data_IF_602966321102
#
_entry.id   IF_602966321102
#
_cell.length_a   1.000
_cell.length_b   1.000
_cell.length_c   1.000
_cell.angle_alpha   90.00
_cell.angle_beta   90.00
_cell.angle_gamma   90.00
#
_symmetry.space_group_name_H-M   'P 1'
#
loop_
_entity.id
_entity.type
_entity.pdbx_description
1 polymer ?
#
# COMPACT_ATOMS: atom_id res chain seq x y z
N UNK A 1 -16.37 1.88 21.46
CA UNK A 1 -17.45 3.12 21.09
C UNK A 1 -18.03 3.24 19.86
N UNK A 2 -17.72 3.20 18.76
CA UNK A 2 -18.32 2.45 17.50
C UNK A 2 -18.97 1.22 17.39
N UNK A 3 -18.46 0.18 17.49
CA UNK A 3 -18.95 -1.62 17.53
C UNK A 3 -19.79 -1.56 18.83
N UNK A 4 -19.15 -1.01 19.65
CA UNK A 4 -20.42 -1.10 20.95
C UNK A 4 -21.73 -0.38 20.85
N UNK A 5 -22.04 0.89 20.41
CA UNK A 5 -23.21 1.46 19.74
C UNK A 5 -23.33 0.87 18.70
N UNK A 6 -22.74 -0.35 17.53
CA UNK A 6 -23.70 -0.79 16.68
C UNK A 6 -23.73 -2.62 16.63
N UNK A 7 -23.99 -3.03 17.50
CA UNK A 7 -24.19 -4.29 18.21
C UNK A 7 -24.02 -5.58 17.29
N UNK A 8 -25.13 -5.16 16.29
CA UNK A 8 -25.79 -6.50 15.61
C UNK A 8 -24.89 -6.66 14.26
N UNK A 9 -24.83 -7.53 14.05
CA UNK A 9 -24.12 -8.23 12.61
C UNK A 9 -24.48 -7.58 11.25
N UNK A 10 -23.85 -6.72 10.50
CA UNK A 10 -24.36 -5.94 9.89
C UNK A 10 -24.69 -4.27 10.17
N UNK A 11 -24.38 -4.03 11.15
CA UNK A 11 -24.46 -2.44 11.67
C UNK A 11 -23.84 -1.61 11.14
N UNK A 12 -22.70 -2.35 11.15
CA UNK A 12 -21.17 -1.73 10.55
C UNK A 12 -20.88 -2.88 9.45
N UNK A 13 -20.97 -2.47 7.83
CA UNK A 13 -20.33 -3.78 6.73
C UNK A 13 -18.69 -3.13 6.82
N UNK A 14 -18.67 -1.92 6.79
CA UNK A 14 -17.47 -1.63 6.16
C UNK A 14 -16.64 -0.57 7.04
N UNK A 15 -15.34 -0.98 7.60
CA UNK A 15 -14.23 0.09 7.44
C UNK A 15 -13.38 0.83 5.97
N UNK A 16 -13.43 2.13 5.99
CA UNK A 16 -12.57 2.38 5.27
C UNK A 16 -11.93 3.42 5.77
N UNK A 17 -10.40 3.14 5.88
CA UNK A 17 -9.35 4.19 6.36
C UNK A 17 -8.44 4.93 5.26
N UNK A 18 -8.56 6.11 4.93
CA UNK A 18 -7.49 6.76 4.24
C UNK A 18 -5.80 6.70 4.73
N UNK A 19 -5.48 5.53 6.13
CA UNK A 19 -4.17 5.60 6.47
C UNK A 19 -4.03 4.31 7.10
N UNK A 20 -3.05 3.56 6.80
CA UNK A 20 -2.93 2.37 7.02
C UNK A 20 -2.54 2.19 8.70
N UNK A 21 -1.93 3.63 9.11
CA UNK A 21 -2.04 3.58 10.74
C UNK A 21 -3.37 3.35 11.21
N UNK A 22 -4.55 3.89 10.72
CA UNK A 22 -5.83 3.65 11.37
C UNK A 22 -6.63 2.43 11.09
N UNK A 23 -6.24 1.86 10.39
CA UNK A 23 -6.38 0.76 9.46
C UNK A 23 -6.01 -0.81 10.40
N UNK A 24 -5.01 -0.48 10.75
CA UNK A 24 -4.22 -1.74 12.34
C UNK A 24 -5.19 -1.12 13.45
N UNK A 25 -5.20 -0.09 13.99
CA UNK A 25 -5.97 0.26 14.96
C UNK A 25 -7.84 0.04 14.86
N UNK A 26 -7.74 -0.24 13.41
CA UNK A 26 -9.48 -0.62 13.26
C UNK A 26 -9.44 -2.38 13.44
N UNK A 27 -8.54 -3.01 12.79
CA UNK A 27 -7.99 -4.16 12.51
C UNK A 27 -7.75 -5.01 14.02
N UNK A 28 -7.07 -4.14 14.94
CA UNK A 28 -6.99 -4.41 16.39
C UNK A 28 -8.66 -4.45 17.29
N UNK A 29 -9.24 -3.74 16.92
CA UNK A 29 -10.78 -3.34 17.61
C UNK A 29 -11.38 -4.29 17.45
N UNK A 30 -11.94 -4.47 15.70
CA UNK A 30 -12.60 -5.71 15.25
C UNK A 30 -12.21 -7.21 15.49
N UNK A 31 -10.80 -7.22 16.29
CA UNK A 31 -10.07 -8.56 16.50
C UNK A 31 -10.78 -8.88 18.05
N UNK A 32 -10.35 -7.79 18.59
CA UNK A 32 -10.62 -7.56 19.88
C UNK A 32 -11.98 -7.77 20.29
N UNK A 33 -13.07 -7.14 19.15
CA UNK A 33 -14.61 -7.41 19.64
C UNK A 33 -15.03 -8.58 19.21
N UNK A 34 -14.28 -9.36 18.23
CA UNK A 34 -14.80 -10.68 17.21
C UNK A 34 -15.86 -10.09 16.25
N UNK A 35 -15.61 -8.99 15.89
CA UNK A 35 -16.05 -8.56 14.78
C UNK A 35 -15.88 -8.93 13.16
N UNK A 36 -15.76 -10.48 12.84
CA UNK A 36 -15.18 -10.63 11.63
C UNK A 36 -16.27 -10.39 10.28
N UNK A 37 -17.61 -9.93 10.48
CA UNK A 37 -18.51 -9.41 9.62
C UNK A 37 -18.18 -7.95 9.22
N UNK A 38 -16.89 -7.41 9.35
CA UNK A 38 -17.16 -6.07 9.01
C UNK A 38 -15.72 -5.90 7.92
N UNK A 39 -15.94 -5.92 6.84
CA UNK A 39 -14.94 -5.98 5.62
C UNK A 39 -14.11 -4.68 6.02
N UNK A 40 -12.63 -4.87 6.22
CA UNK A 40 -11.91 -3.49 5.56
C UNK A 40 -10.83 -3.31 4.33
N UNK A 41 -11.16 -2.36 4.41
CA UNK A 41 -10.57 -1.43 3.01
C UNK A 41 -9.55 -0.17 3.36
N UNK A 42 -8.44 0.16 3.03
CA UNK A 42 -7.82 1.15 3.01
C UNK A 42 -6.59 1.31 2.26
N UNK A 43 -5.97 2.76 2.41
CA UNK A 43 -4.95 3.54 1.44
C UNK A 43 -3.70 3.24 2.63
N UNK A 44 -2.82 2.74 1.91
CA UNK A 44 -1.29 2.41 1.91
C UNK A 44 -1.19 1.04 2.54
N UNK A 45 0.23 0.54 2.43
CA UNK A 45 0.27 -0.88 2.83
C UNK A 45 1.89 -1.07 2.90
N UNK A 46 1.98 -1.82 4.05
CA UNK A 46 3.79 -1.98 4.37
C UNK A 46 3.60 -3.65 4.49
N UNK A 47 4.63 -4.23 5.04
CA UNK A 47 4.68 -5.63 5.05
C UNK A 47 4.37 -5.79 6.60
N UNK A 48 3.61 -4.93 7.42
CA UNK A 48 2.86 -4.98 8.38
C UNK A 48 1.34 -5.37 8.31
N UNK A 49 0.79 -4.88 7.39
CA UNK A 49 -0.92 -4.85 6.99
C UNK A 49 -0.93 -6.12 6.10
N UNK A 50 0.41 -5.95 5.09
CA UNK A 50 0.23 -7.35 4.29
C UNK A 50 -0.36 -8.69 4.64
N UNK A 51 0.09 -9.49 5.49
CA UNK A 51 -0.27 -10.63 6.33
C UNK A 51 -2.12 -10.94 6.53
N UNK A 52 -2.47 -9.33 7.07
CA UNK A 52 -3.73 -9.56 7.11
C UNK A 52 -4.68 -9.86 6.36
N UNK A 53 -4.15 -9.91 4.23
CA UNK A 53 -4.86 -10.68 3.87
C UNK A 53 -5.37 -11.80 3.52
N UNK A 54 -4.28 -12.81 4.78
CA UNK A 54 -4.33 -14.07 4.75
C UNK A 54 -5.05 -14.76 6.10
N UNK A 55 -5.89 -13.37 7.42
CA UNK A 55 -6.02 -13.41 8.44
C UNK A 55 -7.49 -14.30 8.32
N UNK A 56 -8.10 -15.06 9.47
CA UNK A 56 -9.31 -15.28 9.56
C UNK A 56 -10.23 -14.96 10.36
N UNK A 57 -9.53 -13.71 11.29
CA UNK A 57 -10.02 -12.68 12.09
C UNK A 57 -10.90 -11.51 11.47
N UNK A 58 -9.99 -11.03 10.95
CA UNK A 58 -10.25 -9.59 10.27
C UNK A 58 -10.63 -10.02 9.08
N UNK A 59 -11.78 -9.62 8.15
CA UNK A 59 -12.05 -9.25 5.99
C UNK A 59 -11.38 -8.45 5.74
N UNK A 60 -10.16 -8.28 5.79
CA UNK A 60 -9.14 -7.60 5.43
C UNK A 60 -9.02 -7.65 3.82
N UNK A 61 -9.49 -6.82 2.60
CA UNK A 61 -10.48 -7.53 0.91
C UNK A 61 -9.31 -6.06 0.53
N UNK A 62 -8.70 -5.04 0.65
CA UNK A 62 -8.53 -4.13 -0.68
C UNK A 62 -7.62 -3.10 0.10
N UNK A 63 -6.22 -3.04 -0.31
CA UNK A 63 -5.41 -1.40 -0.12
C UNK A 63 -5.35 -1.11 -1.76
N UNK A 64 -5.55 0.24 -1.55
CA UNK A 64 -5.00 1.47 -2.71
C UNK A 64 -3.58 1.71 -1.59
N UNK A 65 -2.82 1.39 -2.74
CA UNK A 65 -0.80 1.78 -2.08
C UNK A 65 -0.08 1.79 -3.04
N UNK A 66 1.10 2.76 -3.08
CA UNK A 66 1.80 2.57 -3.67
C UNK A 66 3.12 2.44 -2.81
N UNK A 67 3.84 1.38 -3.23
CA UNK A 67 5.46 0.54 -2.74
C UNK A 67 6.23 2.08 -2.18
N UNK A 68 6.28 2.31 -0.77
CA UNK A 68 7.42 3.19 -0.38
C UNK A 68 8.54 3.83 -0.73
N UNK A 69 9.32 2.39 -1.35
CA UNK A 69 11.08 2.33 -1.77
C UNK A 69 10.58 3.39 -3.37
N UNK A 70 9.27 3.17 -4.13
CA UNK A 70 9.30 3.79 -5.14
C UNK A 70 8.77 5.15 -5.01
N UNK A 71 8.15 5.84 -4.03
CA UNK A 71 7.55 6.71 -4.22
C UNK A 71 9.18 7.50 -3.74
N UNK A 72 10.06 6.93 -2.55
CA UNK A 72 11.33 7.24 -2.30
C UNK A 72 12.54 7.47 -3.36
N UNK A 73 12.66 6.69 -4.00
CA UNK A 73 13.46 6.57 -5.40
C UNK A 73 13.06 7.54 -6.06
N UNK A 74 12.12 7.97 -6.55
CA UNK A 74 10.97 8.90 -7.32
C UNK A 74 11.23 10.21 -7.03
N UNK A 75 11.30 10.72 -5.42
CA UNK A 75 11.05 11.79 -5.19
C UNK A 75 13.24 12.01 -5.01
N UNK A 76 13.56 11.29 -4.70
CA UNK A 76 15.15 11.62 -4.87
C UNK A 76 15.61 11.98 -6.36
N UNK A 77 15.23 11.50 -7.34
CA UNK A 77 15.61 11.56 -8.94
C UNK A 77 15.06 13.14 -8.82
N UNK A 78 13.77 13.16 -8.47
CA UNK A 78 12.98 14.65 -9.20
C UNK A 78 13.73 15.53 -8.35
N UNK A 79 14.29 15.35 -6.88
CA UNK A 79 15.15 16.88 -6.37
C UNK A 79 16.21 16.55 -7.29
N UNK A 80 17.00 15.31 -7.49
CA UNK A 80 18.21 15.94 -8.60
C UNK A 80 17.73 16.09 -9.91
N UNK A 81 16.87 16.16 -10.30
CA UNK A 81 16.15 17.07 -11.66
C UNK A 81 16.01 18.38 -11.56
N UNK A 82 15.25 18.62 -10.69
CA UNK A 82 15.02 19.66 -10.17
C UNK A 82 16.38 20.75 -9.55
N UNK A 83 17.41 20.19 -9.03
CA UNK A 83 18.39 21.06 -8.97
C UNK A 83 19.51 20.85 -10.06
N UNK A 84 19.39 19.97 -11.30
CA UNK A 84 19.66 20.48 -12.38
C UNK A 84 19.13 21.32 -13.37
N UNK A 85 18.04 22.12 -13.54
CA UNK A 85 16.86 22.40 -14.11
C UNK A 85 16.01 22.10 -15.11
N UNK A 86 15.91 20.59 -14.69
CA UNK A 86 15.74 19.56 -16.15
C UNK A 86 14.27 18.77 -15.67
N UNK A 87 13.80 19.79 -14.01
CA UNK A 87 12.15 19.01 -14.01
C UNK A 87 11.71 20.35 -13.24
N UNK A 88 10.16 20.56 -13.90
CA UNK A 88 9.54 21.64 -13.04
C UNK A 88 8.12 20.90 -12.41
N UNK A 89 7.41 21.12 -11.48
CA UNK A 89 6.06 21.19 -11.43
C UNK A 89 6.31 19.41 -10.11
N UNK A 90 4.99 18.58 -10.35
CA UNK A 90 4.78 17.40 -9.63
C UNK A 90 5.43 15.98 -10.31
N UNK A 91 5.71 14.81 -9.67
CA UNK A 91 5.23 13.52 -9.92
C UNK A 91 4.25 13.20 -9.10
N UNK A 92 3.67 12.59 -9.90
CA UNK A 92 2.56 11.49 -9.55
C UNK A 92 3.17 10.27 -9.58
N UNK A 93 3.01 9.59 -8.40
CA UNK A 93 3.48 7.69 -8.58
C UNK A 93 2.50 7.21 -8.58
N UNK A 94 1.69 6.03 -9.40
CA UNK A 94 0.69 5.62 -9.40
C UNK A 94 0.80 4.92 -8.11
N UNK A 95 -0.43 4.85 -7.52
CA UNK A 95 -0.86 3.48 -6.55
C UNK A 95 -1.45 2.73 -7.42
N UNK A 96 -1.17 1.21 -7.00
CA UNK A 96 -1.32 0.01 -7.30
C UNK A 96 -2.86 -0.56 -6.31
N UNK A 97 -4.02 -1.15 -6.50
CA UNK A 97 -4.92 -1.96 -5.90
C UNK A 97 -4.38 -3.22 -5.99
N UNK A 98 -4.45 -3.61 -4.85
CA UNK A 98 -4.22 -4.61 -3.87
C UNK A 98 -5.17 -5.42 -3.48
N UNK A 99 -6.12 -6.38 -3.96
CA UNK A 99 -7.15 -6.78 -3.72
C UNK A 99 -6.89 -8.73 -3.20
N UNK A 100 -7.43 -8.85 -2.22
CA UNK A 100 -7.45 -10.38 -1.63
C UNK A 100 -7.67 -11.41 -2.88
N UNK A 101 -8.38 -10.93 -3.68
CA UNK A 101 -9.11 -11.83 -4.64
C UNK A 101 -7.77 -11.80 -5.96
N UNK A 102 -7.06 -10.80 -6.07
CA UNK A 102 -5.62 -11.03 -6.68
C UNK A 102 -4.41 -11.80 -6.27
N UNK A 103 -4.53 -12.02 -4.68
CA UNK A 103 -3.55 -12.43 -4.19
C UNK A 103 -3.76 -14.35 -4.00
N UNK A 104 -2.54 -14.61 -4.07
CA UNK A 104 -2.18 -16.35 -3.68
C UNK A 104 -3.32 -16.70 -2.36
N UNK A 105 -3.51 -17.87 -1.79
CA UNK A 105 -4.08 -19.12 -1.01
C UNK A 105 -2.56 -19.14 0.25
N UNK A 106 -1.56 -18.96 -0.42
CA UNK A 106 -0.14 -19.16 0.64
C UNK A 106 0.12 -17.84 0.54
N UNK A 107 0.24 -17.03 2.34
CA UNK A 107 1.16 -15.67 2.90
C UNK A 107 2.45 -15.74 1.83
N UNK A 108 2.47 -14.34 1.16
CA UNK A 108 3.63 -14.16 0.49
C UNK A 108 4.21 -12.72 0.80
N UNK A 109 5.83 -12.62 0.64
CA UNK A 109 6.30 -11.31 1.07
C UNK A 109 5.96 -10.45 0.05
N UNK A 110 6.18 -9.01 1.18
CA UNK A 110 6.47 -7.67 0.57
C UNK A 110 6.86 -7.92 -0.61
N UNK A 111 8.31 -8.67 -0.93
CA UNK A 111 8.93 -8.03 -2.61
C UNK A 111 8.32 -9.25 -3.23
N UNK A 112 7.93 -10.07 -3.03
CA UNK A 112 6.59 -11.63 -3.78
C UNK A 112 5.86 -10.55 -4.83
N UNK A 113 5.04 -9.49 -3.85
CA UNK A 113 3.78 -8.74 -4.18
C UNK A 113 3.66 -8.32 -5.85
N UNK A 114 5.04 -8.02 -6.19
CA UNK A 114 5.12 -7.60 -7.69
C UNK A 114 4.59 -8.31 -8.59
N UNK A 115 4.79 -10.07 -8.35
CA UNK A 115 4.47 -11.05 -8.83
C UNK A 115 3.16 -11.40 -9.33
N UNK A 116 1.98 -11.01 -8.32
CA UNK A 116 0.48 -10.95 -8.22
C UNK A 116 -0.06 -9.53 -8.90
N UNK A 117 0.79 -8.09 -8.06
CA UNK A 117 0.27 -6.86 -8.78
C UNK A 117 1.29 -6.76 -9.27
N UNK A 118 1.38 -6.46 -10.40
CA UNK A 118 2.67 -6.24 -11.40
C UNK A 118 3.03 -4.62 -11.09
N UNK A 119 1.66 -3.96 -11.13
CA UNK A 119 1.24 -2.09 -10.87
C UNK A 119 1.99 -1.71 -9.73
N UNK A 120 2.70 -2.39 -8.60
CA UNK A 120 3.43 -2.85 -7.04
C UNK A 120 4.24 -1.74 -7.15
N UNK A 121 5.47 -2.16 -8.51
CA UNK A 121 6.64 -2.01 -8.49
C UNK A 121 6.75 -1.15 -10.06
N UNK A 122 5.70 -0.40 -10.69
CA UNK A 122 5.35 0.02 -11.75
C UNK A 122 6.41 1.10 -11.33
N UNK A 123 7.24 1.59 -12.34
CA UNK A 123 7.78 3.22 -12.45
C UNK A 123 7.83 3.78 -13.86
N UNK A 124 6.82 4.16 -14.14
CA UNK A 124 6.55 4.78 -15.87
C UNK A 124 6.81 6.19 -16.07
N UNK A 125 7.60 6.63 -14.64
CA UNK A 125 8.56 7.97 -14.66
C UNK A 125 9.88 7.86 -15.90
N UNK A 126 9.62 8.93 -16.27
CA UNK A 126 11.05 9.21 -17.53
C UNK A 126 11.71 10.13 -16.55
N UNK A 127 13.13 9.53 -16.70
CA UNK A 127 14.12 10.53 -16.27
C UNK A 127 15.13 10.51 -17.11
N UNK A 128 15.92 12.20 -17.08
CA UNK A 128 16.55 12.17 -17.41
C UNK A 128 18.18 11.08 -17.65
N UNK A 129 18.53 11.06 -18.94
CA UNK A 129 19.67 9.91 -19.18
C UNK A 129 20.40 9.82 -18.43
N UNK A 130 21.06 11.16 -18.02
CA UNK A 130 22.63 10.73 -16.85
C UNK A 130 22.48 10.82 -15.72
N UNK A 131 20.60 10.70 -15.03
CA UNK A 131 19.91 9.95 -13.97
C UNK A 131 20.61 8.72 -13.85
N UNK A 132 20.33 7.82 -15.12
CA UNK A 132 20.51 6.26 -14.90
C UNK A 132 21.90 6.08 -15.35
N UNK A 133 22.74 6.92 -15.69
CA UNK A 133 24.52 7.11 -16.28
C UNK A 133 24.80 7.27 -14.90
N UNK A 134 24.47 7.90 -13.73
CA UNK A 134 25.10 8.46 -12.52
C UNK A 134 24.43 7.01 -11.42
N UNK A 135 23.58 6.45 -11.66
CA UNK A 135 23.09 5.14 -10.87
C UNK A 135 24.09 4.26 -11.33
N UNK A 136 24.28 3.88 -12.97
CA UNK A 136 25.15 2.63 -13.34
C UNK A 136 26.76 2.95 -12.86
N UNK A 137 27.19 3.94 -12.28
CA UNK A 137 28.33 4.46 -12.28
C UNK A 137 28.88 4.01 -11.24
N UNK A 138 27.61 3.93 -10.18
CA UNK A 138 27.50 4.03 -8.32
C UNK A 138 26.78 2.93 -7.99
N UNK A 139 26.44 2.25 -8.66
CA UNK A 139 25.52 0.47 -8.38
C UNK A 139 26.75 -0.35 -8.08
N UNK A 140 27.60 -0.11 -6.56
CA UNK A 140 28.41 -1.84 -6.27
C UNK A 140 27.51 -2.36 -5.09
#
# INVERSE_FOLDING_TARGET
ALLSANPADGDVQAIWSHWNEFTRGAMTALSDAGRSDVAVYTVDLTDQELPFFWDEVVDFRAASATNPATIGRSQVRLAWAKAAGEADGNLLVEPALITKADLPEEEISFVELVEYVPAWNADESTWPAWIKTLHEQHAK
#
